data_IF_452804070763
#
_entry.id   IF_452804070763
#
_cell.length_a   1.000
_cell.length_b   1.000
_cell.length_c   1.000
_cell.angle_alpha   90.00
_cell.angle_beta   90.00
_cell.angle_gamma   90.00
#
_symmetry.space_group_name_H-M   'P 1'
#
loop_
_entity.id
_entity.type
_entity.pdbx_description
1 polymer ?
#
# COMPACT_ATOMS: atom_id res chain seq x y z
N UNK A 1 18.65 44.75 19.90
CA UNK A 1 18.98 43.97 21.00
C UNK A 1 17.74 43.53 22.21
N UNK A 2 17.65 41.94 21.72
CA UNK A 2 18.24 41.04 21.21
C UNK A 2 17.32 39.60 20.32
N UNK A 3 18.03 39.26 18.96
CA UNK A 3 17.64 38.25 18.24
C UNK A 3 16.58 37.11 19.17
N UNK A 4 15.83 36.55 18.56
CA UNK A 4 15.85 35.18 18.50
C UNK A 4 14.57 35.00 17.11
N UNK A 5 15.43 34.19 16.50
CA UNK A 5 15.40 33.47 14.99
C UNK A 5 15.17 32.20 15.16
N UNK A 6 13.82 32.18 14.54
CA UNK A 6 13.27 30.59 13.96
C UNK A 6 13.63 30.69 12.76
N UNK A 7 14.40 29.79 12.25
CA UNK A 7 15.45 29.13 11.17
C UNK A 7 14.03 29.03 10.04
N UNK A 8 14.11 29.13 8.76
CA UNK A 8 13.54 28.69 7.69
C UNK A 8 13.77 27.23 7.65
N UNK A 9 13.29 26.33 6.59
CA UNK A 9 13.72 25.08 6.29
C UNK A 9 13.06 23.73 6.84
N UNK A 10 11.47 23.22 6.48
CA UNK A 10 11.64 22.13 6.00
C UNK A 10 10.32 22.55 4.99
N UNK A 11 10.73 22.98 3.50
CA UNK A 11 9.93 22.34 2.87
C UNK A 11 9.85 20.76 2.09
N UNK A 12 9.54 20.18 2.77
CA UNK A 12 9.58 18.49 2.08
C UNK A 12 8.53 18.56 0.72
N UNK A 13 9.64 18.73 -0.31
CA UNK A 13 9.23 18.43 -1.51
C UNK A 13 8.36 17.13 -2.10
N UNK A 14 6.83 17.21 -2.29
CA UNK A 14 6.43 15.83 -2.17
C UNK A 14 7.26 15.64 -3.90
N UNK A 15 7.34 14.52 -3.83
CA UNK A 15 8.20 13.86 -5.08
C UNK A 15 6.69 13.37 -5.65
N UNK A 16 6.61 13.94 -6.56
CA UNK A 16 5.44 13.35 -7.42
C UNK A 16 5.78 12.19 -8.18
N UNK A 17 5.36 11.25 -7.97
CA UNK A 17 5.68 10.05 -8.82
C UNK A 17 5.30 9.50 -9.55
N UNK A 18 5.98 10.09 -10.55
CA UNK A 18 5.87 10.65 -12.31
C UNK A 18 6.03 8.99 -12.59
N UNK A 19 4.58 8.62 -12.93
CA UNK A 19 5.23 6.83 -13.57
C UNK A 19 6.26 6.97 -14.55
N UNK A 20 7.56 6.72 -14.13
CA UNK A 20 8.89 6.45 -15.20
C UNK A 20 8.37 4.98 -15.52
N UNK A 21 7.33 4.64 -16.56
CA UNK A 21 7.83 3.80 -17.35
C UNK A 21 8.39 3.62 -18.33
N UNK A 22 9.85 3.90 -17.65
CA UNK A 22 10.75 3.50 -18.51
C UNK A 22 12.01 2.23 -18.07
N UNK A 23 10.85 1.15 -17.86
CA UNK A 23 12.10 0.04 -17.94
C UNK A 23 12.36 -0.21 -19.76
N UNK A 24 13.25 0.31 -20.01
CA UNK A 24 13.68 -0.20 -21.39
C UNK A 24 14.33 -1.91 -21.20
N UNK A 25 12.68 -2.28 -22.23
CA UNK A 25 13.28 -3.83 -22.67
C UNK A 25 13.44 -2.74 -24.33
N UNK A 26 15.09 -3.55 -24.22
CA UNK A 26 15.84 -3.54 -25.39
C UNK A 26 15.16 -4.44 -26.26
N UNK A 27 14.22 -4.27 -26.87
CA UNK A 27 12.95 -4.19 -27.96
C UNK A 27 14.29 -3.99 -29.34
N UNK A 28 14.97 -4.88 -30.23
CA UNK A 28 15.91 -4.68 -31.41
C UNK A 28 14.36 -4.85 -32.46
N UNK A 29 14.21 -3.78 -33.27
CA UNK A 29 13.80 -3.47 -34.33
C UNK A 29 14.98 -3.00 -35.27
N UNK A 30 14.93 -3.43 -36.15
CA UNK A 30 16.29 -3.28 -37.03
C UNK A 30 15.69 -3.80 -38.22
N UNK A 31 14.72 -3.73 -39.16
CA UNK A 31 14.79 -3.95 -40.22
C UNK A 31 15.72 -2.85 -41.07
N UNK A 32 16.76 -3.50 -42.23
CA UNK A 32 17.31 -3.31 -43.15
C UNK A 32 18.48 -2.79 -43.09
N UNK A 33 19.98 -3.16 -42.61
CA UNK A 33 20.27 -3.54 -43.40
C UNK A 33 21.69 -4.44 -43.91
N UNK A 34 21.85 -4.93 -45.08
CA UNK A 34 22.98 -5.53 -45.42
C UNK A 34 24.48 -5.65 -45.28
N UNK A 35 24.88 -6.79 -44.73
CA UNK A 35 26.87 -6.54 -44.17
C UNK A 35 26.93 -7.11 -42.71
N UNK A 36 26.86 -7.96 -42.06
CA UNK A 36 27.70 -8.55 -41.75
C UNK A 36 27.72 -10.33 -41.33
N UNK A 37 28.88 -10.68 -41.16
CA UNK A 37 29.40 -11.96 -41.35
C UNK A 37 28.97 -12.61 -40.52
N UNK A 38 28.56 -13.78 -40.26
CA UNK A 38 27.32 -14.42 -39.58
C UNK A 38 29.07 -15.18 -38.87
N UNK A 39 29.29 -15.08 -37.93
CA UNK A 39 30.71 -15.55 -36.95
C UNK A 39 30.40 -17.09 -36.28
N UNK A 40 29.85 -17.58 -37.88
CA UNK A 40 29.56 -19.29 -37.16
C UNK A 40 31.41 -19.81 -36.83
N UNK A 41 31.24 -20.07 -35.97
CA UNK A 41 33.04 -21.02 -35.79
C UNK A 41 32.62 -22.19 -36.91
N UNK A 42 33.33 -21.51 -37.68
CA UNK A 42 33.36 -22.02 -39.11
C UNK A 42 35.06 -23.03 -38.62
N UNK A 43 34.49 -24.40 -38.34
CA UNK A 43 35.23 -25.46 -38.05
C UNK A 43 35.57 -25.38 -39.60
N UNK A 44 36.58 -24.81 -40.56
CA UNK A 44 37.17 -26.05 -41.75
C UNK A 44 37.73 -26.84 -41.28
N UNK A 45 36.86 -28.22 -41.17
CA UNK A 45 37.63 -29.31 -42.00
C UNK A 45 37.79 -29.28 -43.32
N UNK A 46 38.80 -28.81 -43.66
CA UNK A 46 39.67 -28.60 -44.99
C UNK A 46 40.18 -30.24 -44.56
N UNK A 47 39.57 -31.07 -44.77
CA UNK A 47 40.19 -32.57 -45.43
C UNK A 47 40.82 -32.91 -46.72
N UNK A 48 41.64 -31.94 -47.25
CA UNK A 48 42.79 -32.06 -48.01
C UNK A 48 42.86 -33.27 -48.39
N UNK A 49 42.04 -34.26 -48.95
CA UNK A 49 41.92 -35.73 -49.54
C UNK A 49 42.94 -35.81 -50.83
N UNK A 50 43.91 -35.35 -49.94
CA UNK A 50 45.50 -35.78 -51.21
C UNK A 50 45.59 -37.43 -50.88
N UNK A 51 45.11 -38.19 -51.61
CA UNK A 51 45.14 -39.78 -51.70
C UNK A 51 47.21 -40.04 -52.25
N UNK A 52 47.11 -40.11 -51.01
CA UNK A 52 48.68 -41.19 -50.76
C UNK A 52 48.57 -41.88 -49.72
N UNK A 53 47.75 -43.61 -49.86
CA UNK A 53 48.36 -44.57 -48.95
C UNK A 53 49.40 -45.01 -48.75
N UNK A 54 50.35 -44.80 -47.82
CA UNK A 54 51.54 -45.28 -47.75
C UNK A 54 52.50 -44.29 -46.81
N UNK A 55 52.04 -44.55 -45.10
CA UNK A 55 53.03 -44.30 -44.47
C UNK A 55 52.57 -43.71 -43.41
N UNK A 56 52.71 -44.73 -42.51
CA UNK A 56 52.13 -43.79 -41.05
C UNK A 56 53.09 -43.23 -40.63
N UNK A 57 52.81 -41.93 -40.01
CA UNK A 57 53.19 -41.02 -39.12
C UNK A 57 52.62 -40.53 -37.80
N UNK A 58 52.86 -41.52 -36.45
CA UNK A 58 52.87 -41.28 -35.36
C UNK A 58 51.88 -39.94 -34.88
N UNK A 59 53.03 -38.87 -35.51
CA UNK A 59 52.13 -37.75 -34.77
C UNK A 59 50.50 -36.94 -35.48
N UNK A 60 50.56 -38.28 -36.57
CA UNK A 60 48.71 -37.48 -37.22
C UNK A 60 47.93 -37.69 -36.35
N UNK A 61 48.14 -38.73 -36.07
CA UNK A 61 47.40 -39.88 -35.21
C UNK A 61 46.87 -39.13 -33.60
N UNK A 62 48.29 -38.57 -33.15
CA UNK A 62 48.60 -37.93 -32.21
C UNK A 62 47.92 -36.78 -31.46
N UNK A 63 47.70 -35.92 -32.78
CA UNK A 63 47.06 -34.87 -32.86
C UNK A 63 45.50 -35.26 -33.10
N UNK A 64 44.96 -36.24 -33.91
CA UNK A 64 43.24 -36.35 -34.09
C UNK A 64 43.11 -36.56 -32.49
N UNK A 65 43.91 -37.47 -31.77
CA UNK A 65 43.55 -37.82 -30.28
C UNK A 65 43.45 -36.79 -29.36
N UNK A 66 44.53 -35.95 -29.48
CA UNK A 66 44.70 -34.28 -28.41
C UNK A 66 43.09 -33.95 -28.78
N UNK A 67 42.71 -33.72 -30.02
CA UNK A 67 41.96 -33.35 -30.27
C UNK A 67 40.37 -33.56 -29.42
N UNK A 68 40.42 -34.86 -29.73
CA UNK A 68 39.13 -35.96 -29.38
C UNK A 68 39.12 -35.79 -27.59
N UNK A 69 40.45 -35.77 -27.03
CA UNK A 69 40.22 -35.47 -25.94
C UNK A 69 39.82 -34.24 -25.29
N UNK A 70 40.25 -33.26 -25.64
CA UNK A 70 39.71 -31.63 -25.49
C UNK A 70 37.80 -31.61 -25.78
N UNK A 71 38.06 -32.25 -26.47
CA UNK A 71 36.15 -31.87 -27.37
C UNK A 71 35.75 -32.93 -25.87
N UNK A 72 36.44 -33.93 -25.28
CA UNK A 72 35.36 -34.73 -24.52
C UNK A 72 35.85 -33.91 -23.24
N UNK A 73 36.89 -33.53 -22.77
CA UNK A 73 37.01 -32.60 -21.69
C UNK A 73 36.14 -31.49 -21.52
N UNK A 74 36.02 -30.87 -22.59
CA UNK A 74 34.88 -29.19 -22.85
C UNK A 74 33.32 -30.09 -22.92
N UNK A 75 32.95 -30.99 -23.34
CA UNK A 75 31.86 -31.31 -23.00
C UNK A 75 31.22 -32.55 -21.55
N UNK A 76 32.43 -32.42 -20.81
CA UNK A 76 32.64 -32.85 -19.52
C UNK A 76 32.11 -31.93 -18.93
N UNK A 77 32.82 -30.58 -18.75
CA UNK A 77 32.77 -29.44 -18.27
C UNK A 77 31.22 -29.08 -18.45
N UNK A 78 30.76 -28.92 -19.66
CA UNK A 78 29.56 -28.45 -19.94
C UNK A 78 28.24 -29.39 -19.08
N UNK A 79 28.57 -30.53 -19.45
CA UNK A 79 27.68 -31.43 -18.50
C UNK A 79 27.74 -31.17 -16.85
N UNK A 80 28.79 -31.10 -16.16
CA UNK A 80 29.02 -30.62 -15.03
C UNK A 80 28.66 -29.52 -14.10
N UNK A 81 28.74 -28.57 -15.21
CA UNK A 81 27.57 -26.81 -15.02
C UNK A 81 26.40 -27.57 -15.37
N UNK A 82 25.67 -28.19 -16.45
CA UNK A 82 24.32 -28.23 -16.20
C UNK A 82 23.57 -29.21 -14.98
N UNK A 83 24.51 -29.91 -14.60
CA UNK A 83 24.58 -31.26 -13.16
C UNK A 83 24.16 -29.79 -12.28
N UNK A 84 25.21 -29.41 -12.07
CA UNK A 84 25.53 -27.68 -10.75
C UNK A 84 24.12 -27.29 -10.96
N UNK A 85 23.53 -26.96 -11.96
CA UNK A 85 22.23 -25.58 -12.45
C UNK A 85 21.11 -26.89 -11.72
N UNK A 86 21.02 -28.16 -12.21
CA UNK A 86 19.93 -29.12 -11.75
C UNK A 86 19.86 -29.09 -10.35
N UNK A 87 20.92 -29.32 -9.43
CA UNK A 87 21.07 -29.21 -7.82
C UNK A 87 20.56 -27.79 -7.77
N UNK A 88 21.29 -27.18 -8.03
CA UNK A 88 20.12 -25.72 -7.36
C UNK A 88 19.32 -25.24 -7.63
N UNK A 89 18.48 -25.62 -8.86
CA UNK A 89 17.12 -25.58 -9.06
C UNK A 89 16.46 -26.38 -7.95
N UNK A 90 16.91 -28.10 -7.78
CA UNK A 90 16.18 -28.64 -6.55
C UNK A 90 16.57 -27.95 -4.80
N UNK A 91 17.30 -27.22 -4.58
CA UNK A 91 17.16 -26.50 -3.68
C UNK A 91 16.14 -25.33 -3.25
N UNK A 92 16.28 -24.45 -4.42
CA UNK A 92 15.16 -23.06 -4.85
C UNK A 92 13.66 -23.59 -4.60
N UNK A 93 13.70 -24.72 -5.60
CA UNK A 93 12.28 -25.01 -5.79
C UNK A 93 12.09 -26.05 -4.38
N UNK A 94 10.54 -25.39 -3.41
CA UNK A 94 10.35 -26.28 -1.85
C UNK A 94 9.60 -27.72 -2.45
N UNK A 95 8.96 -27.74 -3.71
CA UNK A 95 8.46 -29.18 -4.00
C UNK A 95 9.61 -29.88 -5.07
N UNK A 96 10.91 -29.75 -4.61
CA UNK A 96 11.73 -30.60 -5.22
C UNK A 96 13.00 -30.90 -3.84
N UNK A 97 13.08 -30.11 -2.81
CA UNK A 97 13.98 -30.67 -1.92
C UNK A 97 13.72 -32.08 -1.37
N UNK A 98 14.43 -32.35 -1.16
CA UNK A 98 14.47 -33.90 -0.92
C UNK A 98 13.42 -34.24 0.22
N UNK A 99 12.84 -34.58 0.23
CA UNK A 99 11.59 -35.82 1.65
C UNK A 99 13.44 -36.02 2.72
N UNK A 100 13.81 -35.76 3.92
CA UNK A 100 14.82 -36.30 4.53
C UNK A 100 14.68 -38.07 4.58
N UNK A 101 13.76 -38.50 4.10
CA UNK A 101 13.08 -40.22 4.48
C UNK A 101 13.36 -40.92 2.96
N UNK A 102 13.34 -40.36 1.65
CA UNK A 102 13.08 -41.18 0.60
C UNK A 102 14.51 -41.59 -0.31
N UNK A 103 15.36 -40.74 -0.23
CA UNK A 103 17.18 -41.24 -1.10
C UNK A 103 16.40 -40.87 -2.55
N UNK A 104 15.22 -40.67 -2.83
CA UNK A 104 14.97 -40.94 -4.10
C UNK A 104 14.91 -39.39 -5.30
N UNK A 105 16.27 -39.78 -6.28
CA UNK A 105 16.69 -38.18 -6.98
C UNK A 105 15.39 -38.36 -7.71
N UNK A 106 14.74 -36.91 -7.84
CA UNK A 106 14.04 -36.53 -8.96
C UNK A 106 14.26 -36.65 -9.94
N UNK A 107 13.47 -37.23 -11.14
CA UNK A 107 14.08 -36.76 -12.57
C UNK A 107 14.08 -35.41 -13.05
N UNK A 108 14.64 -35.34 -14.09
CA UNK A 108 14.90 -33.74 -14.67
C UNK A 108 13.82 -33.47 -15.12
N UNK A 109 12.83 -33.88 -15.64
CA UNK A 109 11.94 -33.82 -16.03
C UNK A 109 10.63 -33.39 -15.27
N UNK A 110 10.62 -33.92 -14.35
CA UNK A 110 9.54 -33.34 -13.05
C UNK A 110 10.53 -32.16 -12.11
N UNK A 111 11.68 -32.08 -12.13
CA UNK A 111 12.63 -30.64 -11.54
C UNK A 111 11.88 -29.67 -11.99
N UNK A 112 11.98 -29.93 -14.00
CA UNK A 112 12.28 -28.36 -14.97
C UNK A 112 10.19 -28.31 -14.47
N UNK A 113 9.33 -29.13 -14.73
CA UNK A 113 7.82 -29.19 -14.42
C UNK A 113 7.68 -28.37 -13.00
N UNK A 114 8.15 -28.62 -11.99
CA UNK A 114 8.00 -28.22 -10.61
C UNK A 114 8.67 -26.64 -10.34
N UNK A 115 9.36 -26.18 -11.20
CA UNK A 115 10.41 -25.24 -11.45
C UNK A 115 9.56 -24.49 -11.95
N UNK A 116 8.40 -24.60 -13.20
CA UNK A 116 7.65 -23.72 -14.20
C UNK A 116 6.32 -23.76 -13.14
N UNK A 117 6.17 -24.95 -12.49
CA UNK A 117 4.96 -24.35 -11.43
C UNK A 117 4.98 -23.47 -10.34
N UNK A 118 6.16 -23.45 -9.92
CA UNK A 118 6.84 -22.77 -8.47
C UNK A 118 6.69 -21.08 -9.46
N UNK A 119 7.45 -21.23 -10.61
CA UNK A 119 7.54 -19.40 -10.92
C UNK A 119 6.42 -19.12 -11.05
N UNK A 120 5.10 -19.66 -12.00
CA UNK A 120 3.64 -19.12 -12.22
C UNK A 120 2.93 -19.03 -10.47
N UNK A 121 3.52 -19.41 -9.58
CA UNK A 121 2.95 -18.98 -7.85
C UNK A 121 3.84 -18.31 -7.39
N UNK A 122 4.78 -18.07 -7.72
CA UNK A 122 5.77 -17.08 -7.46
C UNK A 122 5.18 -15.55 -8.11
N UNK A 123 4.79 -15.56 -9.14
CA UNK A 123 4.60 -14.28 -9.95
C UNK A 123 3.05 -14.33 -9.47
N UNK A 124 1.90 -14.98 -9.48
CA UNK A 124 0.83 -15.23 -8.46
C UNK A 124 1.09 -14.25 -7.39
N UNK A 125 1.91 -14.79 -6.13
CA UNK A 125 1.79 -14.16 -4.98
C UNK A 125 2.58 -12.88 -5.01
N UNK A 126 3.73 -12.15 -5.95
CA UNK A 126 3.99 -11.17 -6.63
C UNK A 126 2.88 -10.06 -7.02
N UNK A 127 1.96 -10.49 -7.96
CA UNK A 127 0.67 -9.66 -8.08
C UNK A 127 -0.08 -9.13 -7.02
N UNK A 128 -0.16 -10.10 -6.40
CA UNK A 128 -1.41 -10.03 -5.03
C UNK A 128 -0.67 -9.03 -4.28
N UNK A 129 0.77 -9.36 -3.79
CA UNK A 129 1.29 -8.14 -2.55
C UNK A 129 1.37 -7.09 -3.20
N UNK A 130 1.61 -6.94 -4.85
CA UNK A 130 1.97 -5.65 -5.59
C UNK A 130 0.03 -4.81 -5.28
N UNK A 131 -0.76 -5.29 -5.54
CA UNK A 131 -2.42 -5.19 -5.42
C UNK A 131 -2.44 -4.51 -3.84
N UNK A 132 -2.76 -5.41 -3.01
CA UNK A 132 -2.33 -5.03 -1.64
C UNK A 132 -1.68 -3.72 -1.46
N UNK A 133 -0.26 -3.66 -1.66
CA UNK A 133 0.77 -2.61 -1.42
C UNK A 133 0.02 -1.50 -2.11
N UNK A 134 -0.94 -1.68 -2.96
CA UNK A 134 -1.46 -0.50 -4.54
C UNK A 134 -2.83 0.29 -3.01
N UNK A 135 -3.59 -0.90 -2.47
CA UNK A 135 -4.78 -0.60 -1.91
C UNK A 135 -4.05 0.22 -0.79
N UNK A 136 -3.56 -0.24 0.40
CA UNK A 136 -2.59 0.54 1.39
C UNK A 136 -2.55 1.94 1.06
N UNK A 137 -1.69 1.98 0.22
CA UNK A 137 -1.58 3.34 -0.68
C UNK A 137 -2.54 4.45 -1.15
N UNK A 138 -3.39 4.23 -1.26
CA UNK A 138 -4.59 4.33 -1.79
C UNK A 138 -5.46 4.77 -0.51
N UNK A 139 -5.24 4.03 0.52
CA UNK A 139 -5.96 4.46 1.89
C UNK A 139 -5.16 5.23 2.56
N UNK A 140 -3.70 5.40 2.74
CA UNK A 140 -2.86 6.21 3.75
C UNK A 140 -3.33 7.58 2.52
N UNK A 141 -3.47 7.63 1.30
CA UNK A 141 -3.57 9.34 0.33
C UNK A 141 -4.89 9.67 1.04
N UNK A 142 -6.00 8.82 0.63
CA UNK A 142 -7.74 9.12 1.69
C UNK A 142 -7.54 9.24 2.89
N UNK A 143 -6.69 8.89 3.99
CA UNK A 143 -6.76 9.42 5.21
C UNK A 143 -6.26 10.97 5.62
N UNK A 144 -4.84 11.02 4.32
CA UNK A 144 -3.74 12.22 4.43
C UNK A 144 -5.25 13.36 3.93
N UNK A 145 -5.79 13.42 2.73
CA UNK A 145 -6.63 14.23 2.41
C UNK A 145 -7.29 14.61 3.64
N UNK A 146 -7.76 13.62 4.44
CA UNK A 146 -9.11 13.87 5.40
C UNK A 146 -8.50 14.29 6.26
N UNK A 147 -7.54 13.85 6.90
CA UNK A 147 -6.53 14.89 8.15
C UNK A 147 -6.53 16.42 7.61
N UNK A 148 -5.63 16.66 6.74
CA UNK A 148 -5.64 17.66 5.81
C UNK A 148 -6.98 18.70 6.26
N UNK A 149 -8.00 18.12 5.78
CA UNK A 149 -9.95 18.34 5.75
C UNK A 149 -9.58 19.16 6.71
N UNK A 150 -9.42 18.18 7.87
CA UNK A 150 -10.08 18.49 9.30
C UNK A 150 -9.17 19.90 9.90
N UNK A 151 -7.93 19.87 9.52
CA UNK A 151 -6.74 20.74 9.42
C UNK A 151 -6.81 21.97 9.44
N UNK A 152 -7.50 22.30 7.59
CA UNK A 152 -7.68 23.34 7.50
C UNK A 152 -9.12 23.99 8.25
N UNK A 153 -9.78 22.94 8.27
CA UNK A 153 -11.11 23.74 8.97
C UNK A 153 -10.81 24.45 10.48
N UNK A 154 -9.99 23.47 11.06
CA UNK A 154 -9.43 23.60 12.50
C UNK A 154 -8.73 25.32 12.40
N UNK A 155 -8.04 25.53 11.51
CA UNK A 155 -7.09 26.22 10.91
C UNK A 155 -8.12 28.03 11.14
N UNK A 156 -9.45 27.52 10.17
CA UNK A 156 -10.12 28.04 9.42
C UNK A 156 -10.78 29.20 10.82
N UNK A 157 -11.37 28.32 11.87
CA UNK A 157 -11.69 28.51 12.88
C UNK A 157 -11.10 29.19 13.67
N UNK A 158 -9.68 29.10 14.02
CA UNK A 158 -8.58 29.68 14.90
C UNK A 158 -8.85 31.28 14.11
N UNK A 159 -8.45 31.15 13.19
CA UNK A 159 -8.13 32.35 12.12
C UNK A 159 -9.53 33.44 12.20
N UNK A 160 -10.30 32.97 12.52
CA UNK A 160 -11.50 33.84 12.27
C UNK A 160 -12.35 33.16 13.63
N UNK A 161 -11.99 33.58 14.47
CA UNK A 161 -12.77 33.08 15.51
C UNK A 161 -14.43 33.59 16.48
N UNK A 162 -14.87 34.29 15.25
CA UNK A 162 -15.61 35.67 15.52
C UNK A 162 -15.69 36.40 16.42
N UNK A 163 -16.38 37.63 16.92
CA UNK A 163 -16.03 38.63 18.02
C UNK A 163 -16.06 37.78 19.57
N UNK A 164 -15.40 38.16 19.82
CA UNK A 164 -15.32 37.26 21.33
C UNK A 164 -16.69 37.42 21.96
N UNK A 165 -17.28 38.39 22.10
CA UNK A 165 -18.88 38.53 22.81
C UNK A 165 -19.59 37.18 21.99
N UNK A 166 -19.86 36.91 20.88
CA UNK A 166 -20.34 35.79 20.74
C UNK A 166 -20.26 34.30 20.83
N UNK A 167 -19.38 33.99 22.39
CA UNK A 167 -18.45 32.82 22.56
C UNK A 167 -19.29 32.14 24.32
N UNK A 168 -19.87 31.63 23.52
CA UNK A 168 -21.05 30.61 24.50
C UNK A 168 -19.61 30.22 26.07
N UNK A 169 -20.60 30.58 27.02
CA UNK A 169 -19.80 29.97 28.25
C UNK A 169 -19.44 28.60 27.95
N UNK A 170 -18.44 28.07 29.28
CA UNK A 170 -18.54 26.23 29.11
C UNK A 170 -19.57 26.18 29.66
N UNK A 171 -20.01 26.59 30.77
CA UNK A 171 -21.54 25.80 30.96
C UNK A 171 -22.66 25.92 29.88
N UNK A 172 -22.62 27.32 29.02
CA UNK A 172 -23.46 26.46 27.84
C UNK A 172 -23.03 25.70 26.93
N UNK A 173 -21.61 25.38 26.72
CA UNK A 173 -21.59 24.42 25.78
C UNK A 173 -21.67 23.25 26.45
N UNK A 174 -21.57 23.25 27.15
CA UNK A 174 -21.94 21.77 28.51
C UNK A 174 -23.29 21.65 27.94
N UNK A 175 -24.07 22.76 28.49
CA UNK A 175 -25.64 22.48 28.53
C UNK A 175 -26.28 21.89 26.76
N UNK A 176 -25.78 22.59 25.63
CA UNK A 176 -26.01 22.35 24.87
C UNK A 176 -25.76 20.71 24.17
N UNK A 177 -24.17 20.59 24.61
CA UNK A 177 -23.87 19.01 24.10
C UNK A 177 -24.77 18.04 25.16
N UNK A 178 -25.07 18.33 26.17
CA UNK A 178 -25.87 17.61 26.92
C UNK A 178 -27.03 17.30 26.45
N UNK A 179 -27.69 18.58 25.57
CA UNK A 179 -28.96 18.58 25.34
C UNK A 179 -28.86 17.59 23.77
N UNK A 180 -27.85 18.16 23.22
CA UNK A 180 -27.85 17.05 21.67
C UNK A 180 -27.67 15.36 22.34
N UNK A 181 -26.80 15.01 23.19
CA UNK A 181 -26.39 13.65 23.48
C UNK A 181 -27.80 12.63 23.93
N UNK A 182 -28.44 13.72 24.67
CA UNK A 182 -29.58 13.30 25.45
C UNK A 182 -30.78 12.73 24.04
N UNK A 183 -31.28 13.81 23.48
CA UNK A 183 -31.80 13.61 22.31
C UNK A 183 -31.80 12.91 21.22
N UNK A 184 -29.86 12.15 21.17
CA UNK A 184 -29.72 11.00 20.56
C UNK A 184 -30.04 9.99 21.04
N UNK A 185 -29.68 9.84 22.40
CA UNK A 185 -29.66 8.78 23.14
C UNK A 185 -31.37 8.41 23.12
N UNK A 186 -31.94 9.44 23.29
CA UNK A 186 -33.56 9.42 23.58
C UNK A 186 -34.28 8.00 22.38
N UNK A 187 -33.64 9.13 21.20
CA UNK A 187 -34.01 8.29 19.74
C UNK A 187 -33.24 6.77 19.61
N UNK A 188 -31.92 7.34 19.95
CA UNK A 188 -31.63 5.74 19.82
C UNK A 188 -31.77 4.41 20.34
N UNK A 189 -32.35 4.95 21.36
CA UNK A 189 -33.16 3.42 22.05
C UNK A 189 -33.39 2.83 21.88
N UNK A 190 -34.23 2.99 20.67
CA UNK A 190 -35.91 2.63 20.14
C UNK A 190 -35.31 1.43 18.93
N UNK A 191 -34.45 2.01 18.27
CA UNK A 191 -33.23 1.06 17.23
C UNK A 191 -33.16 -0.66 17.55
N UNK A 192 -33.83 -1.62 17.26
CA UNK A 192 -34.24 -3.01 17.34
C UNK A 192 -32.25 -3.34 17.70
N UNK A 193 -31.90 -4.07 18.25
CA UNK A 193 -30.49 -4.36 18.50
C UNK A 193 -30.31 -5.70 19.05
N UNK A 194 -31.77 -6.51 18.51
CA UNK A 194 -31.21 -8.16 18.57
C UNK A 194 -30.61 -9.16 18.17
N UNK A 195 -30.20 -8.44 16.66
CA UNK A 195 -29.26 -9.44 16.03
C UNK A 195 -28.57 -8.24 15.07
N UNK A 196 -27.51 -8.09 14.65
CA UNK A 196 -26.46 -7.62 13.46
C UNK A 196 -27.35 -6.79 12.52
N UNK A 197 -27.95 -7.75 11.88
CA UNK A 197 -28.64 -7.16 10.50
C UNK A 197 -29.87 -6.41 11.03
N UNK A 198 -30.43 -6.34 12.00
CA UNK A 198 -31.62 -5.42 12.32
C UNK A 198 -30.56 -4.16 12.96
N UNK A 199 -29.78 -4.38 13.73
CA UNK A 199 -28.94 -3.26 13.89
C UNK A 199 -28.58 -1.97 12.71
N UNK A 200 -27.88 -2.70 11.65
CA UNK A 200 -27.12 -2.30 10.69
C UNK A 200 -28.33 -1.38 9.83
N UNK A 201 -29.64 -2.42 9.89
CA UNK A 201 -30.60 -1.87 9.15
C UNK A 201 -31.57 -0.71 9.88
N UNK A 202 -31.71 -0.84 10.95
CA UNK A 202 -31.52 0.34 12.14
C UNK A 202 -30.96 1.26 11.89
N UNK A 203 -29.57 1.42 12.35
CA UNK A 203 -28.87 2.87 12.78
C UNK A 203 -28.29 3.69 11.47
N UNK A 204 -28.28 2.74 10.45
CA UNK A 204 -28.14 4.40 9.44
C UNK A 204 -29.25 4.84 8.89
N UNK A 205 -30.81 4.34 8.98
CA UNK A 205 -31.64 5.37 8.72
C UNK A 205 -32.18 6.48 10.06
N UNK A 206 -31.51 6.08 11.31
CA UNK A 206 -31.42 6.75 12.26
C UNK A 206 -30.34 7.70 12.15
N UNK A 207 -29.31 7.67 11.91
CA UNK A 207 -27.99 8.62 11.56
C UNK A 207 -28.70 9.74 10.65
N UNK A 208 -29.31 9.25 9.62
CA UNK A 208 -29.90 10.19 8.01
C UNK A 208 -31.07 10.94 8.89
N UNK A 209 -31.89 10.15 9.89
CA UNK A 209 -33.07 10.80 10.30
C UNK A 209 -32.84 11.86 11.51
N UNK A 210 -31.89 11.54 12.31
CA UNK A 210 -31.54 12.05 13.60
C UNK A 210 -30.59 13.16 13.80
N UNK A 211 -29.51 12.87 13.40
CA UNK A 211 -28.22 13.50 13.15
C UNK A 211 -27.82 14.42 11.87
N UNK A 212 -28.48 15.01 11.50
CA UNK A 212 -28.99 16.04 10.23
C UNK A 212 -28.11 17.34 10.85
N UNK A 213 -27.18 18.11 10.30
CA UNK A 213 -26.96 19.70 11.11
C UNK A 213 -27.93 20.21 11.58
N UNK A 214 -29.09 20.27 10.39
CA UNK A 214 -29.69 21.34 10.69
C UNK A 214 -31.30 20.92 12.15
N UNK A 215 -30.86 19.55 12.36
CA UNK A 215 -31.42 19.13 13.56
C UNK A 215 -30.85 19.44 15.03
N UNK A 216 -29.51 19.57 14.96
CA UNK A 216 -28.65 19.72 15.83
C UNK A 216 -28.58 21.64 15.89
N UNK A 217 -28.56 22.15 15.27
CA UNK A 217 -28.75 23.32 15.25
C UNK A 217 -30.20 23.64 15.42
N UNK A 218 -31.12 23.20 15.50
CA UNK A 218 -32.80 23.77 16.21
C UNK A 218 -32.79 23.20 17.71
N UNK A 219 -31.36 21.96 17.97
CA UNK A 219 -31.39 21.68 19.36
C UNK A 219 -30.66 22.79 20.29
N UNK A 220 -29.55 22.93 19.68
CA UNK A 220 -28.73 24.44 20.56
C UNK A 220 -29.25 25.80 20.00
N UNK A 221 -29.96 25.72 19.19
CA UNK A 221 -30.83 27.30 19.33
C UNK A 221 -32.14 26.90 20.72
N UNK A 222 -32.61 25.64 20.63
CA UNK A 222 -33.93 25.90 21.52
C UNK A 222 -32.82 25.72 23.10
N UNK A 223 -31.59 25.54 23.36
CA UNK A 223 -31.25 25.26 24.46
C UNK A 223 -30.76 26.70 24.95
N UNK A 224 -29.69 27.09 23.78
CA UNK A 224 -29.65 28.71 24.36
C UNK A 224 -30.80 29.61 24.83
N UNK A 225 -31.98 29.15 23.82
CA UNK A 225 -33.49 30.15 24.27
C UNK A 225 -33.82 30.47 25.62
N UNK A 226 -33.35 28.64 25.92
CA UNK A 226 -34.00 28.29 27.59
C UNK A 226 -32.92 28.47 28.55
N UNK A 227 -31.82 28.87 28.58
CA UNK A 227 -30.98 29.23 29.09
C UNK A 227 -31.08 30.72 29.48
N UNK A 228 -31.12 31.79 27.69
CA UNK A 228 -31.56 32.97 28.00
C UNK A 228 -32.90 33.86 29.00
N UNK A 229 -33.81 32.95 28.65
CA UNK A 229 -34.75 33.01 29.70
C UNK A 229 -34.67 32.82 31.11
N UNK A 230 -34.13 31.58 31.35
CA UNK A 230 -33.73 31.27 33.07
C UNK A 230 -33.14 32.55 33.90
N UNK A 231 -32.28 33.23 33.03
CA UNK A 231 -31.58 34.03 33.31
C UNK A 231 -31.79 35.17 34.00
N UNK A 232 -32.91 35.70 32.57
CA UNK A 232 -34.46 36.99 32.91
C UNK A 232 -34.95 36.61 34.09
N UNK A 233 -35.60 35.31 33.89
CA UNK A 233 -36.49 35.08 34.81
C UNK A 233 -35.85 35.05 36.26
N UNK A 234 -34.64 34.47 36.80
CA UNK A 234 -33.75 34.77 37.95
C UNK A 234 -33.85 36.28 38.65
N UNK A 235 -33.13 37.03 37.66
CA UNK A 235 -33.28 38.62 37.49
C UNK A 235 -34.31 39.06 38.25
N UNK A 236 -35.35 39.07 37.14
CA UNK A 236 -37.12 39.24 37.89
C UNK A 236 -37.00 38.92 39.52
N UNK A 237 -37.00 37.71 39.75
CA UNK A 237 -36.98 36.94 40.76
C UNK A 237 -36.59 38.02 42.19
N UNK A 238 -34.95 38.08 41.72
CA UNK A 238 -34.20 38.77 42.65
C UNK A 238 -34.97 40.10 42.88
N UNK A 239 -35.19 41.10 41.76
CA UNK A 239 -35.75 42.38 42.02
C UNK A 239 -36.72 42.49 42.42
N UNK A 240 -38.03 41.30 42.59
CA UNK A 240 -39.14 41.83 43.29
C UNK A 240 -38.62 41.27 44.92
N UNK A 241 -37.45 40.28 45.24
CA UNK A 241 -37.35 39.91 46.25
C UNK A 241 -36.68 40.84 47.10
N UNK A 242 -35.70 42.08 46.44
CA UNK A 242 -35.64 42.89 47.19
C UNK A 242 -36.16 44.02 47.59
N UNK A 243 -37.18 44.51 46.53
CA UNK A 243 -38.45 45.21 46.66
C UNK A 243 -39.37 44.83 48.11
N UNK A 244 -39.43 43.99 48.36
CA UNK A 244 -40.09 43.26 49.69
C UNK A 244 -39.45 43.39 50.93
N UNK A 245 -38.33 43.44 50.53
CA UNK A 245 -37.37 43.36 51.70
C UNK A 245 -37.10 45.10 52.04
N UNK A 246 -37.07 45.89 51.33
CA UNK A 246 -36.67 47.67 51.58
C UNK A 246 -38.25 48.17 52.30
N UNK A 247 -39.53 47.70 52.14
CA UNK A 247 -40.49 48.15 52.48
C UNK A 247 -41.30 47.95 53.81
N UNK A 248 -40.60 47.00 54.68
CA UNK A 248 -40.95 46.25 56.08
C UNK A 248 -39.94 47.30 56.73
N UNK A 249 -38.95 48.12 56.70
CA UNK A 249 -38.15 49.10 57.42
C UNK A 249 -38.56 49.88 58.03
#
# INVERSE_FOLDING_TARGET
MSDNAITKEEVFEMEHDQELGNKHYSRCSSAGSTHTPNSSAHNSDDDDDSGDAGRGKPDVLSYKERRREAHTQAEQKRRDAIKKGYDSLQELVPRCQPNDSSGYKLSKALILQKSIEYIVYLNQQKMKQEEESSALQKEVTALRIIQNGYENMLQHQQANPGPEEERLTDEAKFQVFQAIMQEMFDTFQHIPMDNFKQLTGGVIPWLEEHCKPHILRNILSRTLQQMSQEVLDKQQQQAMDQETTEGFS
#
